data_IF_753527391288
#
_entry.id   IF_753527391288
#
_cell.length_a   1.000
_cell.length_b   1.000
_cell.length_c   1.000
_cell.angle_alpha   90.00
_cell.angle_beta   90.00
_cell.angle_gamma   90.00
#
_symmetry.space_group_name_H-M   'P 1'
#
loop_
_entity.id
_entity.type
_entity.pdbx_description
1 polymer ?
#
# COMPACT_ATOMS: atom_id res chain seq x y z
N UNK A 1 22.04 21.72 -24.32
CA UNK A 1 21.36 23.14 -23.60
C UNK A 1 20.00 22.68 -22.61
N UNK A 2 20.77 22.91 -21.07
CA UNK A 2 19.67 22.87 -20.26
C UNK A 2 18.78 23.97 -20.12
N UNK A 3 17.42 23.06 -20.09
CA UNK A 3 16.02 23.88 -20.45
C UNK A 3 16.06 24.53 -18.90
N UNK A 4 16.50 25.94 -18.79
CA UNK A 4 16.32 26.52 -17.97
C UNK A 4 15.18 27.43 -17.41
N UNK A 5 14.50 27.25 -18.16
CA UNK A 5 13.06 28.21 -18.42
C UNK A 5 12.04 26.73 -18.05
N UNK A 6 10.86 27.21 -17.13
CA UNK A 6 10.00 26.67 -17.07
C UNK A 6 8.98 25.92 -17.77
N UNK A 7 8.77 27.36 -18.79
CA UNK A 7 8.29 27.47 -20.03
C UNK A 7 8.36 26.49 -21.04
N UNK A 8 9.45 26.45 -21.27
CA UNK A 8 10.22 25.65 -21.91
C UNK A 8 10.39 23.87 -21.69
N UNK A 9 9.80 23.80 -20.76
CA UNK A 9 9.73 22.51 -19.94
C UNK A 9 8.10 21.88 -19.63
N UNK A 10 7.36 22.62 -19.56
CA UNK A 10 5.87 22.24 -19.56
C UNK A 10 4.67 22.47 -20.94
N UNK A 11 4.35 22.43 -21.34
CA UNK A 11 3.33 22.95 -21.85
C UNK A 11 2.23 21.62 -21.64
N UNK A 12 0.41 22.54 -22.11
CA UNK A 12 -0.54 21.70 -22.31
C UNK A 12 -0.15 20.56 -23.16
N UNK A 13 0.42 19.92 -23.49
CA UNK A 13 0.76 18.18 -24.08
C UNK A 13 1.44 17.58 -22.56
N UNK A 14 2.04 18.01 -21.53
CA UNK A 14 2.95 17.45 -20.78
C UNK A 14 1.87 16.65 -19.79
N UNK A 15 2.18 15.19 -20.21
CA UNK A 15 1.71 14.32 -19.55
C UNK A 15 2.02 14.67 -18.18
N UNK A 16 1.24 14.10 -17.13
CA UNK A 16 0.62 13.84 -15.32
C UNK A 16 0.96 12.43 -15.44
N UNK A 17 1.58 12.25 -14.40
CA UNK A 17 1.67 11.37 -13.27
C UNK A 17 2.26 11.94 -12.18
N UNK A 18 1.99 10.91 -10.90
CA UNK A 18 2.25 11.19 -9.57
C UNK A 18 2.28 9.89 -8.84
N UNK A 19 2.17 10.39 -7.26
CA UNK A 19 2.15 9.45 -6.03
C UNK A 19 0.61 9.51 -5.43
N UNK A 20 0.08 8.83 -4.33
CA UNK A 20 -1.24 9.33 -3.82
C UNK A 20 -0.69 8.29 -2.68
N UNK A 21 -1.18 9.11 -1.43
CA UNK A 21 -1.19 9.22 -0.06
C UNK A 21 -1.58 9.78 1.09
N UNK A 22 -1.24 9.90 2.47
CA UNK A 22 -2.18 10.68 3.41
C UNK A 22 -0.89 9.56 4.78
N UNK A 23 0.59 10.31 4.78
CA UNK A 23 0.92 11.30 4.09
C UNK A 23 1.67 10.85 3.19
N UNK A 24 2.15 11.93 2.35
CA UNK A 24 2.85 11.87 1.18
C UNK A 24 3.89 13.06 0.55
N UNK A 25 3.67 14.04 1.25
CA UNK A 25 5.10 15.01 0.43
C UNK A 25 6.62 14.72 0.66
N UNK A 26 6.82 13.94 1.63
CA UNK A 26 8.20 13.62 2.01
C UNK A 26 8.26 12.45 1.05
N UNK A 27 7.70 11.94 0.53
CA UNK A 27 7.95 10.82 -1.03
C UNK A 27 9.20 11.44 -1.94
N UNK A 28 10.36 10.31 -2.55
CA UNK A 28 11.13 10.69 -3.13
C UNK A 28 11.15 10.18 -4.44
N UNK A 29 9.78 9.71 -4.86
CA UNK A 29 8.87 9.43 -5.75
C UNK A 29 9.49 10.73 -7.02
N UNK A 30 8.84 11.84 -6.63
CA UNK A 30 9.05 13.06 -7.62
C UNK A 30 10.10 13.76 -8.17
N UNK A 31 10.76 13.60 -7.32
CA UNK A 31 12.30 13.65 -7.38
C UNK A 31 12.94 12.41 -8.60
N UNK A 32 12.67 11.41 -8.09
CA UNK A 32 13.07 10.10 -9.09
C UNK A 32 12.31 10.11 -10.13
N UNK A 33 10.88 10.11 -10.54
CA UNK A 33 10.54 9.95 -11.85
C UNK A 33 10.64 11.46 -12.60
N UNK A 34 10.45 12.96 -12.15
CA UNK A 34 11.04 13.49 -12.91
C UNK A 34 12.63 14.14 -13.56
N UNK A 35 13.47 13.26 -12.83
CA UNK A 35 14.90 13.21 -13.15
C UNK A 35 15.15 12.04 -13.92
N UNK A 36 14.16 10.95 -14.39
CA UNK A 36 13.95 10.26 -15.18
C UNK A 36 13.48 11.15 -16.52
N UNK A 37 12.21 11.29 -16.74
CA UNK A 37 11.78 11.95 -17.43
C UNK A 37 12.59 12.73 -18.48
N UNK A 38 13.36 13.90 -17.63
CA UNK A 38 14.20 15.03 -18.28
C UNK A 38 15.23 14.12 -19.03
N UNK A 39 15.73 12.91 -18.44
CA UNK A 39 16.83 12.10 -18.65
C UNK A 39 16.75 11.46 -19.83
N UNK A 40 15.35 10.93 -19.98
CA UNK A 40 14.90 10.51 -21.63
C UNK A 40 14.26 11.22 -22.20
N UNK A 41 14.09 12.67 -21.95
CA UNK A 41 13.25 13.63 -22.56
C UNK A 41 12.00 13.10 -22.95
N UNK A 42 11.48 12.49 -21.84
CA UNK A 42 9.70 12.60 -21.60
C UNK A 42 8.93 13.60 -21.07
N UNK A 43 7.78 13.99 -22.07
CA UNK A 43 7.30 15.39 -21.64
C UNK A 43 6.00 14.99 -20.87
N UNK A 44 6.94 14.97 -19.56
CA UNK A 44 5.35 14.54 -18.54
C UNK A 44 6.23 15.15 -17.01
N UNK A 45 5.41 15.50 -16.47
CA UNK A 45 5.76 15.63 -14.55
C UNK A 45 5.52 14.52 -13.84
N UNK A 46 5.94 14.23 -12.70
CA UNK A 46 5.45 13.49 -11.55
C UNK A 46 5.36 14.75 -10.59
N UNK A 47 4.13 14.45 -9.67
CA UNK A 47 3.97 15.30 -8.21
C UNK A 47 3.13 14.39 -7.09
N UNK A 48 3.07 14.42 -6.45
CA UNK A 48 2.91 14.25 -5.15
C UNK A 48 1.30 14.74 -4.66
N UNK A 49 -0.04 14.12 -4.53
CA UNK A 49 -1.21 14.19 -4.46
C UNK A 49 -1.63 13.41 -2.96
N UNK A 50 -1.92 14.57 -2.02
CA UNK A 50 -2.77 13.90 -0.62
C UNK A 50 -3.54 14.33 -0.29
N UNK A 51 -4.14 12.94 -0.26
CA UNK A 51 -5.89 12.81 0.10
C UNK A 51 -5.86 11.42 0.59
N UNK A 52 -7.05 11.63 1.69
CA UNK A 52 -7.78 10.36 2.32
C UNK A 52 -8.81 9.63 1.26
N UNK A 53 -9.57 10.06 0.55
CA UNK A 53 -10.36 9.95 -0.66
C UNK A 53 -10.07 8.71 -1.99
N UNK A 54 -9.67 8.05 -1.34
CA UNK A 54 -9.24 6.62 -2.55
C UNK A 54 -9.90 6.77 -4.01
N UNK A 55 -11.05 6.66 -4.37
CA UNK A 55 -12.29 6.63 -5.05
C UNK A 55 -11.51 7.77 -5.77
N UNK A 56 -11.54 9.37 -5.45
CA UNK A 56 -11.71 10.27 -5.86
C UNK A 56 -10.53 10.55 -6.36
N UNK A 57 -9.04 10.03 -5.89
CA UNK A 57 -7.94 9.90 -6.57
C UNK A 57 -8.06 9.06 -8.00
N UNK A 58 -8.49 8.01 -7.80
CA UNK A 58 -8.30 6.99 -8.41
C UNK A 58 -9.54 7.37 -9.81
N UNK A 59 -10.75 7.87 -9.80
CA UNK A 59 -11.28 9.14 -10.58
C UNK A 59 -10.70 9.85 -11.35
N UNK A 60 -10.14 10.65 -10.67
CA UNK A 60 -9.13 11.98 -10.85
C UNK A 60 -8.36 11.11 -12.26
N UNK A 61 -7.82 9.94 -12.07
CA UNK A 61 -6.73 10.01 -13.66
C UNK A 61 -7.98 10.13 -14.84
N UNK A 62 -9.46 9.21 -14.69
CA UNK A 62 -10.16 9.55 -15.67
C UNK A 62 -10.48 11.16 -15.88
N UNK A 63 -10.72 11.85 -15.37
CA UNK A 63 -11.00 13.31 -15.30
C UNK A 63 -10.10 14.48 -15.56
N UNK A 64 -8.89 14.20 -15.01
CA UNK A 64 -7.54 15.39 -15.41
C UNK A 64 -6.84 14.43 -16.01
N UNK A 65 -7.20 13.02 -17.23
CA UNK A 65 -6.13 12.41 -17.51
C UNK A 65 -4.60 12.27 -16.99
N UNK A 66 -4.66 12.15 -15.93
CA UNK A 66 -3.47 11.38 -15.13
C UNK A 66 -3.11 9.97 -15.84
N UNK A 67 -2.16 9.95 -16.38
CA UNK A 67 -1.26 8.76 -16.95
C UNK A 67 -1.21 7.58 -15.58
N UNK A 68 -0.96 7.53 -14.96
CA UNK A 68 -0.19 7.10 -14.00
C UNK A 68 -0.13 7.12 -12.28
N UNK A 69 0.07 6.67 -11.56
CA UNK A 69 0.01 6.54 -10.43
C UNK A 69 0.33 6.04 -9.54
N UNK A 70 1.61 6.36 -8.94
CA UNK A 70 2.31 5.15 -7.54
C UNK A 70 0.99 5.33 -6.63
N UNK A 71 1.13 4.31 -6.01
CA UNK A 71 0.30 4.18 -4.70
C UNK A 71 0.61 3.76 -3.35
N UNK A 72 0.91 4.53 -2.07
CA UNK A 72 1.24 4.05 -1.13
C UNK A 72 -0.16 4.42 -0.16
N UNK A 73 0.46 4.45 1.17
CA UNK A 73 -0.08 4.03 2.63
C UNK A 73 -1.24 5.37 2.76
N UNK A 74 -2.55 5.55 2.89
CA UNK A 74 -3.59 3.88 3.32
C UNK A 74 -4.08 3.27 1.81
N UNK A 75 -4.17 3.97 1.02
CA UNK A 75 -4.70 3.46 -0.17
C UNK A 75 -4.93 2.42 -0.84
N UNK A 76 -3.38 1.13 -0.83
CA UNK A 76 -3.34 0.19 -1.59
C UNK A 76 -4.31 -0.85 -1.73
N UNK A 77 -4.49 -1.02 -0.76
CA UNK A 77 -5.50 -2.04 -0.75
C UNK A 77 -7.12 -1.88 -1.94
N UNK A 78 -7.43 -0.37 -0.79
CA UNK A 78 -9.24 0.16 -1.66
C UNK A 78 -8.58 0.37 -2.49
N UNK A 79 -7.58 0.85 -3.53
CA UNK A 79 -6.98 1.19 -4.52
C UNK A 79 -7.93 -0.36 -5.57
N UNK A 80 -7.72 -1.17 -4.98
CA UNK A 80 -8.02 -2.63 -5.73
C UNK A 80 -9.60 -2.52 -6.39
N UNK A 81 -10.56 -1.78 -5.30
CA UNK A 81 -11.76 -1.91 -5.89
C UNK A 81 -12.13 -0.64 -7.14
N UNK A 82 -11.14 -0.04 -7.09
CA UNK A 82 -11.39 1.26 -7.62
C UNK A 82 -10.64 1.40 -9.17
N UNK A 83 -10.17 0.54 -9.42
CA UNK A 83 -9.80 0.24 -10.78
C UNK A 83 -10.07 -0.89 -11.75
N UNK A 84 -10.14 -0.86 -12.93
CA UNK A 84 -10.72 -1.86 -13.71
C UNK A 84 -10.18 -3.14 -14.03
N UNK A 85 -8.89 -2.99 -14.20
CA UNK A 85 -8.24 -4.96 -14.08
C UNK A 85 -7.10 -4.83 -13.15
N UNK A 86 -7.00 -5.74 -12.54
CA UNK A 86 -5.77 -6.38 -11.59
C UNK A 86 -5.11 -7.33 -12.47
N UNK A 87 -3.68 -7.53 -11.81
CA UNK A 87 -3.15 -8.49 -12.83
C UNK A 87 -2.91 -9.44 -11.32
N UNK A 88 -2.65 -10.79 -12.11
CA UNK A 88 -2.51 -11.57 -11.10
C UNK A 88 -1.97 -11.96 -9.67
N UNK A 89 -0.55 -11.16 -9.49
CA UNK A 89 -0.62 -10.49 -8.47
C UNK A 89 -1.03 -9.61 -7.27
N UNK A 90 -1.60 -8.37 -8.41
CA UNK A 90 -1.96 -7.79 -7.45
C UNK A 90 -3.78 -8.19 -6.79
N UNK A 91 -3.99 -8.74 -7.42
CA UNK A 91 -5.44 -9.79 -7.46
C UNK A 91 -5.16 -10.61 -6.32
N UNK A 92 -4.22 -11.54 -6.29
CA UNK A 92 -3.48 -12.26 -5.11
C UNK A 92 -3.13 -11.83 -3.46
N UNK A 93 -2.76 -10.81 -3.85
CA UNK A 93 -2.01 -9.83 -2.61
C UNK A 93 -3.37 -9.18 -2.06
N UNK A 94 -4.70 -8.89 -2.64
CA UNK A 94 -5.76 -7.63 -2.43
C UNK A 94 -5.04 -6.53 -2.53
N UNK A 95 -3.49 -5.93 -3.10
CA UNK A 95 -3.29 -4.64 -2.80
C UNK A 95 -2.90 -4.31 -4.02
N UNK A 96 -2.51 -2.86 -4.78
CA UNK A 96 -1.84 -2.49 -5.56
C UNK A 96 -1.14 -1.47 -4.91
N UNK A 97 0.07 -1.34 -6.08
CA UNK A 97 1.10 -0.15 -5.44
C UNK A 97 1.46 0.90 -6.82
N UNK A 98 0.93 0.52 -7.96
CA UNK A 98 0.45 0.92 -9.10
C UNK A 98 -0.79 1.34 -9.70
N UNK A 99 -0.83 2.13 -10.27
CA UNK A 99 -2.08 2.00 -11.11
C UNK A 99 -1.91 2.95 -12.45
N UNK A 100 -2.11 2.23 -13.94
CA UNK A 100 -1.76 3.01 -15.02
C UNK A 100 -3.23 3.11 -15.79
N UNK A 101 -3.21 4.34 -16.94
CA UNK A 101 -4.59 3.95 -17.66
C UNK A 101 -3.11 3.42 -19.19
N UNK A 102 -4.14 2.35 -19.71
CA UNK A 102 -4.07 1.77 -20.94
C UNK A 102 -4.88 1.27 -21.77
N UNK A 103 -4.83 0.91 -22.94
CA UNK A 103 -5.74 0.44 -24.26
C UNK A 103 -6.43 -0.28 -23.89
N UNK A 104 -8.10 -0.39 -24.40
CA UNK A 104 -8.37 -2.04 -24.26
C UNK A 104 -7.47 -3.03 -24.51
N UNK A 105 -6.32 -2.90 -25.92
CA UNK A 105 -5.90 -4.19 -26.34
C UNK A 105 -4.57 -4.52 -25.13
N UNK A 106 -4.28 -3.41 -24.72
CA UNK A 106 -3.29 -3.77 -24.00
C UNK A 106 -3.99 -4.60 -22.14
N UNK A 107 -4.75 -3.98 -21.96
CA UNK A 107 -5.62 -4.76 -20.70
C UNK A 107 -6.11 -5.96 -20.91
N UNK A 108 -6.65 -6.21 -22.48
CA UNK A 108 -6.85 -7.72 -22.54
C UNK A 108 -5.92 -8.44 -22.84
N UNK A 109 -4.79 -8.37 -22.77
CA UNK A 109 -3.72 -9.31 -22.83
C UNK A 109 -2.77 -9.12 -21.44
N UNK A 110 -3.22 -8.02 -20.47
CA UNK A 110 -3.00 -8.36 -18.80
C UNK A 110 -4.04 -9.61 -18.27
N UNK A 111 -5.62 -8.93 -19.03
CA UNK A 111 -6.56 -9.90 -17.68
C UNK A 111 -6.64 -11.16 -18.67
N UNK A 112 -5.77 -11.55 -19.73
CA UNK A 112 -5.87 -12.65 -20.59
C UNK A 112 -4.89 -14.08 -19.91
N UNK A 113 -3.95 -13.21 -19.10
CA UNK A 113 -2.68 -13.71 -18.23
C UNK A 113 -3.18 -13.82 -16.91
N UNK A 114 -4.13 -12.92 -16.06
CA UNK A 114 -4.74 -13.38 -14.84
C UNK A 114 -5.23 -14.22 -14.71
N UNK A 115 -5.51 -15.60 -14.12
CA UNK A 115 -6.52 -16.46 -14.02
C UNK A 115 -7.14 -15.92 -12.94
N UNK A 116 -8.72 -16.07 -13.65
CA UNK A 116 -9.99 -15.47 -12.95
C UNK A 116 -9.73 -16.75 -11.37
N UNK A 117 -9.12 -16.62 -10.64
CA UNK A 117 -9.94 -17.27 -9.38
C UNK A 117 -10.46 -16.38 -8.52
N UNK A 118 -12.16 -15.82 -8.73
CA UNK A 118 -13.26 -15.22 -8.02
C UNK A 118 -12.12 -15.32 -6.80
N UNK A 119 -11.91 -13.69 -6.21
CA UNK A 119 -11.69 -13.15 -5.40
C UNK A 119 -13.21 -13.29 -4.70
N UNK A 120 -13.48 -14.53 -3.94
CA UNK A 120 -14.78 -14.55 -2.23
C UNK A 120 -13.80 -13.12 -1.39
N UNK A 121 -14.20 -12.15 -1.68
CA UNK A 121 -14.26 -10.96 -0.73
C UNK A 121 -14.76 -11.54 0.54
N UNK A 122 -13.98 -11.93 1.96
CA UNK A 122 -14.74 -11.80 3.02
C UNK A 122 -16.54 -11.34 3.03
N UNK A 123 -17.28 -11.92 3.03
CA UNK A 123 -18.48 -11.63 3.71
C UNK A 123 -17.89 -11.67 5.58
N UNK A 124 -18.00 -11.01 6.08
CA UNK A 124 -17.90 -10.97 7.46
C UNK A 124 -19.41 -10.95 7.53
N UNK A 125 -19.61 -13.04 7.76
CA UNK A 125 -20.61 -13.13 8.39
C UNK A 125 -20.57 -12.71 9.44
N UNK A 126 -21.48 -11.98 10.05
CA UNK A 126 -22.22 -11.62 11.38
C UNK A 126 -22.86 -12.62 11.78
N UNK A 127 -22.40 -13.73 12.71
CA UNK A 127 -22.88 -14.74 13.24
C UNK A 127 -23.85 -14.10 14.57
N UNK A 128 -24.90 -14.21 14.76
CA UNK A 128 -25.96 -13.65 16.17
C UNK A 128 -25.52 -14.08 17.27
N UNK A 129 -24.79 -13.77 18.48
CA UNK A 129 -24.55 -13.78 19.66
C UNK A 129 -26.13 -14.48 19.92
N UNK A 130 -26.15 -15.89 20.54
CA UNK A 130 -27.51 -16.62 21.15
C UNK A 130 -26.84 -16.09 22.60
N UNK A 131 -27.96 -15.00 22.85
CA UNK A 131 -28.56 -14.94 24.28
C UNK A 131 -29.59 -15.87 24.56
N UNK A 132 -29.49 -16.89 24.93
CA UNK A 132 -30.53 -17.82 25.59
C UNK A 132 -31.66 -17.05 26.68
N UNK A 133 -32.51 -16.80 26.24
CA UNK A 133 -33.50 -16.47 27.96
C UNK A 133 -34.64 -17.57 27.15
N UNK A 134 -35.01 -18.48 27.80
CA UNK A 134 -36.64 -19.24 27.23
C UNK A 134 -37.58 -18.69 28.27
N UNK A 135 -38.92 -18.72 27.34
CA UNK A 135 -40.09 -19.33 27.34
C UNK A 135 -41.21 -18.61 27.43
N UNK A 136 -42.52 -19.80 26.76
CA UNK A 136 -43.85 -19.54 26.58
C UNK A 136 -44.58 -18.63 25.44
N UNK A 137 -44.63 -19.61 24.23
CA UNK A 137 -45.95 -19.38 24.05
C UNK A 137 -47.03 -18.05 23.61
N UNK A 138 -47.09 -18.37 22.38
CA UNK A 138 -48.62 -18.36 22.07
C UNK A 138 -48.63 -18.35 20.38
N UNK A 139 -49.31 -19.59 19.98
CA UNK A 139 -49.61 -20.32 18.50
C UNK A 139 -50.94 -19.53 17.70
N UNK A 140 -50.36 -18.85 16.64
CA UNK A 140 -51.52 -18.72 15.45
C UNK A 140 -53.03 -18.65 15.75
N UNK A 141 -53.35 -18.51 14.49
CA UNK A 141 -53.35 -17.70 12.86
C UNK A 141 -54.47 -16.93 12.45
N UNK A 142 -54.46 -16.89 10.95
CA UNK A 142 -55.55 -16.37 9.96
C UNK A 142 -55.49 -15.15 9.40
N UNK A 143 -56.04 -14.58 8.38
CA UNK A 143 -56.18 -15.19 7.08
C UNK A 143 -56.31 -14.30 5.88
N UNK A 144 -56.69 -14.93 4.52
CA UNK A 144 -56.39 -14.43 3.48
C UNK A 144 -57.69 -13.24 2.68
N UNK A 145 -56.97 -12.59 1.89
CA UNK A 145 -57.79 -11.91 0.66
C UNK A 145 -58.80 -11.37 0.28
N UNK A 146 -58.61 -9.97 -0.14
CA UNK A 146 -59.77 -9.58 -1.36
C UNK A 146 -60.90 -8.58 -1.08
N UNK A 147 -60.97 -8.14 -2.15
CA UNK A 147 -60.90 -7.68 -3.30
C UNK A 147 -61.04 -6.07 -3.43
N UNK A 148 -60.51 -5.52 -4.82
CA UNK A 148 -61.01 -4.25 -5.67
C UNK A 148 -62.10 -4.01 -5.91
N UNK A 149 -62.68 -2.63 -6.03
CA UNK A 149 -63.21 -2.04 -7.53
C UNK A 149 -63.74 -0.67 -7.09
N UNK A 150 -63.74 0.15 -7.98
CA UNK A 150 -64.74 1.27 -8.60
C UNK A 150 -64.46 3.15 -7.64
N UNK A 151 -64.71 4.06 -8.63
CA UNK A 151 -65.35 4.94 -9.69
C UNK A 151 -64.26 6.01 -9.59
N UNK A 152 -64.39 6.93 -10.53
CA UNK A 152 -64.72 8.30 -11.14
C UNK A 152 -64.35 9.23 -10.43
N UNK A 153 -63.99 10.70 -10.98
CA UNK A 153 -63.48 11.51 -11.37
C UNK A 153 -64.99 12.93 -11.08
N UNK A 154 -64.54 13.93 -10.98
CA UNK A 154 -64.42 14.82 -12.15
C UNK A 154 -63.83 16.50 -11.69
N UNK A 155 -63.20 17.55 -12.74
CA UNK A 155 -63.26 18.71 -12.88
C UNK A 155 -62.46 19.67 -12.23
N UNK A 156 -61.89 20.45 -12.75
CA UNK A 156 -62.35 22.24 -13.33
C UNK A 156 -60.09 22.90 -13.82
N UNK A 157 -60.43 23.08 -14.65
CA UNK A 157 -60.37 24.63 -15.49
C UNK A 157 -59.60 25.22 -14.92
N UNK A 158 -58.95 26.62 -15.51
CA UNK A 158 -58.34 26.76 -17.14
C UNK A 158 -57.52 28.32 -16.96
N UNK A 159 -56.53 28.30 -17.57
CA UNK A 159 -56.12 29.59 -18.36
C UNK A 159 -54.80 29.39 -17.94
N UNK A 160 -53.91 29.64 -19.36
CA UNK A 160 -53.63 30.51 -20.68
C UNK A 160 -52.71 31.87 -20.47
N UNK A 161 -51.48 32.18 -21.34
CA UNK A 161 -51.88 32.15 -22.67
C UNK A 161 -50.22 32.77 -23.42
N UNK A 162 -49.60 32.34 -24.44
CA UNK A 162 -49.26 33.37 -25.37
C UNK A 162 -49.20 32.21 -26.39
N UNK A 163 -49.73 33.00 -27.39
CA UNK A 163 -50.10 32.39 -28.92
C UNK A 163 -48.86 33.33 -29.19
N UNK A 164 -47.98 33.01 -30.50
CA UNK A 164 -48.93 32.80 -32.29
C UNK A 164 -47.39 32.30 -32.96
N UNK A 165 -47.50 31.20 -33.70
CA UNK A 165 -47.81 31.10 -35.31
C UNK A 165 -46.43 31.79 -36.38
N UNK A 166 -46.01 31.14 -37.39
CA UNK A 166 -46.99 30.73 -38.30
C UNK A 166 -45.91 30.43 -38.82
N UNK A 167 -46.20 29.22 -40.29
CA UNK A 167 -45.99 28.35 -41.34
C UNK A 167 -44.36 27.90 -41.47
N UNK A 168 -43.91 26.80 -42.56
CA UNK A 168 -44.90 26.14 -43.95
C UNK A 168 -44.34 25.46 -43.87
N UNK A 169 -45.14 23.82 -44.32
CA UNK A 169 -44.81 22.90 -44.93
C UNK A 169 -44.08 21.68 -45.08
N UNK A 170 -43.80 20.89 -44.41
CA UNK A 170 -43.42 19.38 -45.17
C UNK A 170 -43.93 18.73 -46.40
N UNK A 171 -42.78 18.04 -47.51
CA UNK A 171 -43.28 17.11 -47.97
C UNK A 171 -42.61 15.92 -48.17
N UNK A 172 -42.95 14.40 -47.41
CA UNK A 172 -42.79 13.73 -47.34
C UNK A 172 -42.22 13.03 -48.77
N UNK A 173 -41.00 12.39 -48.75
CA UNK A 173 -40.43 10.90 -49.28
C UNK A 173 -39.68 11.01 -49.44
N UNK A 174 -38.98 9.60 -49.22
CA UNK A 174 -37.82 8.65 -49.56
C UNK A 174 -36.53 9.13 -49.78
N UNK A 175 -35.95 9.05 -48.97
CA UNK A 175 -34.00 8.53 -49.67
C UNK A 175 -32.73 8.87 -48.58
N UNK A 176 -32.11 8.32 -48.25
CA UNK A 176 -31.04 8.01 -47.81
C UNK A 176 -30.44 8.86 -46.80
N UNK A 177 -29.59 8.87 -46.07
CA UNK A 177 -28.02 9.37 -45.14
C UNK A 177 -28.46 10.68 -44.07
N UNK A 178 -28.36 10.22 -42.96
CA UNK A 178 -27.14 11.23 -41.90
C UNK A 178 -27.01 10.10 -40.82
N UNK A 179 -26.39 9.27 -40.81
CA UNK A 179 -25.02 9.28 -39.54
C UNK A 179 -25.09 10.16 -39.12
N UNK A 180 -25.60 10.92 -37.80
CA UNK A 180 -24.84 12.20 -36.80
C UNK A 180 -25.37 11.77 -35.85
N UNK A 181 -24.79 10.76 -35.12
CA UNK A 181 -24.40 10.46 -33.65
C UNK A 181 -22.96 10.68 -33.61
N UNK A 182 -22.55 11.87 -33.05
CA UNK A 182 -21.61 12.18 -32.47
C UNK A 182 -20.40 11.56 -32.44
N UNK A 183 -19.38 12.29 -33.53
CA UNK A 183 -17.82 11.69 -33.72
C UNK A 183 -17.01 11.63 -32.60
N UNK A 184 -17.95 12.74 -31.42
CA UNK A 184 -17.01 13.22 -30.12
C UNK A 184 -17.22 12.06 -28.95
N UNK A 185 -18.64 11.42 -28.70
CA UNK A 185 -18.63 10.31 -27.92
C UNK A 185 -17.96 8.72 -28.21
N UNK A 186 -17.98 8.87 -29.75
CA UNK A 186 -16.73 7.50 -29.94
C UNK A 186 -15.35 7.73 -29.99
N UNK A 187 -14.96 9.01 -29.58
CA UNK A 187 -13.61 9.13 -29.23
C UNK A 187 -12.57 8.79 -27.83
N UNK A 188 -13.62 8.42 -27.03
CA UNK A 188 -13.38 8.17 -25.53
C UNK A 188 -13.41 6.43 -25.88
N UNK A 189 -11.99 5.84 -26.31
CA UNK A 189 -12.37 4.41 -26.23
C UNK A 189 -12.03 4.39 -25.29
N UNK A 190 -12.28 3.30 -24.05
CA UNK A 190 -12.14 3.12 -22.93
C UNK A 190 -10.73 2.93 -22.45
N UNK A 191 -10.11 4.04 -21.65
CA UNK A 191 -9.03 4.27 -21.00
C UNK A 191 -8.95 2.85 -19.94
N UNK A 192 -8.65 1.94 -19.72
CA UNK A 192 -8.65 0.70 -18.91
C UNK A 192 -7.52 0.97 -17.95
N UNK A 193 -7.90 1.34 -16.25
CA UNK A 193 -7.30 1.27 -15.47
C UNK A 193 -6.21 0.46 -14.64
N UNK A 194 -5.27 -0.31 -14.56
CA UNK A 194 -4.62 -1.60 -14.76
C UNK A 194 -4.16 -1.20 -13.41
N UNK A 195 -4.04 -2.15 -12.41
CA UNK A 195 -3.55 -2.16 -11.26
C UNK A 195 -2.12 -3.18 -11.24
N UNK A 196 -1.26 -2.65 -10.55
CA UNK A 196 -0.29 -4.20 -9.86
C UNK A 196 0.15 -3.84 -8.42
N UNK A 197 0.74 -4.70 -8.34
CA UNK A 197 1.73 -4.65 -7.59
C UNK A 197 3.51 -5.32 -7.34
N UNK A 198 4.26 -4.27 -7.31
CA UNK A 198 5.71 -4.33 -7.76
C UNK A 198 6.58 -4.91 -6.51
N UNK A 199 6.13 -4.14 -5.38
CA UNK A 199 6.86 -4.45 -4.18
C UNK A 199 7.48 -5.75 -3.68
N UNK A 200 6.92 -6.78 -3.86
CA UNK A 200 7.51 -8.18 -3.54
C UNK A 200 8.61 -8.09 -4.50
N UNK A 201 8.49 -8.64 -6.25
CA UNK A 201 9.13 -8.67 -6.70
C UNK A 201 10.49 -7.60 -6.80
N UNK A 202 10.32 -6.33 -6.63
CA UNK A 202 10.92 -5.57 -6.23
C UNK A 202 12.61 -5.96 -5.01
N UNK A 203 11.51 -5.91 -4.31
CA UNK A 203 12.59 -6.75 -3.16
C UNK A 203 13.36 -7.94 -3.34
N UNK A 204 12.34 -8.90 -4.08
CA UNK A 204 13.31 -10.21 -4.45
C UNK A 204 14.49 -10.23 -5.40
N UNK A 205 14.42 -9.30 -6.48
CA UNK A 205 15.49 -8.69 -7.34
C UNK A 205 16.73 -7.89 -6.55
N UNK A 206 16.30 -7.62 -5.69
CA UNK A 206 17.32 -6.99 -4.72
C UNK A 206 18.11 -7.75 -4.05
N UNK A 207 17.52 -8.22 -3.48
CA UNK A 207 18.08 -9.48 -3.01
C UNK A 207 18.52 -10.69 -4.02
N UNK A 208 17.92 -10.50 -5.01
CA UNK A 208 18.65 -11.69 -5.77
C UNK A 208 20.33 -10.91 -6.25
N UNK A 209 20.48 -9.92 -6.71
CA UNK A 209 21.66 -9.40 -7.10
C UNK A 209 22.28 -9.25 -6.06
N UNK A 210 22.17 -9.03 -4.84
CA UNK A 210 23.03 -8.97 -3.65
C UNK A 210 23.64 -10.50 -3.16
N UNK A 211 22.76 -12.01 -2.86
CA UNK A 211 22.94 -12.62 -2.70
C UNK A 211 22.47 -13.69 -3.79
N UNK A 212 23.09 -14.06 -4.86
CA UNK A 212 22.30 -15.13 -5.78
C UNK A 212 21.85 -16.26 -5.76
N UNK A 213 22.51 -16.77 -4.73
CA UNK A 213 22.19 -18.32 -3.72
C UNK A 213 21.21 -18.30 -2.52
N UNK A 214 20.21 -17.19 -2.60
CA UNK A 214 19.49 -16.68 -1.65
C UNK A 214 18.08 -18.21 -1.58
N UNK A 215 18.00 -18.72 -2.80
CA UNK A 215 17.05 -20.04 -2.78
C UNK A 215 17.27 -20.66 -1.67
N UNK A 216 18.53 -21.55 -1.65
CA UNK A 216 19.01 -22.29 -0.61
C UNK A 216 19.48 -22.21 0.62
N UNK A 217 18.52 -20.99 0.87
CA UNK A 217 18.90 -20.10 2.35
C UNK A 217 17.49 -20.44 3.40
N UNK A 218 17.16 -20.44 4.39
CA UNK A 218 16.08 -20.25 5.59
C UNK A 218 16.01 -18.66 5.24
N UNK A 219 14.80 -18.41 4.97
CA UNK A 219 14.43 -16.82 4.89
C UNK A 219 13.32 -16.60 6.60
N UNK A 220 13.80 -15.50 7.02
CA UNK A 220 12.75 -14.98 7.76
C UNK A 220 12.21 -13.72 7.24
N UNK A 221 11.39 -13.49 7.63
CA UNK A 221 10.69 -12.19 7.23
C UNK A 221 10.18 -11.53 8.56
N UNK A 222 10.49 -10.63 8.78
CA UNK A 222 9.99 -9.36 10.53
C UNK A 222 8.78 -8.69 9.98
N UNK A 223 7.93 -8.86 10.24
CA UNK A 223 6.46 -8.07 10.06
C UNK A 223 5.32 -8.85 9.10
N UNK A 224 4.44 -8.43 8.87
CA UNK A 224 3.04 -9.29 8.57
C UNK A 224 2.34 -8.37 7.90
N UNK A 225 2.59 -7.61 7.51
CA UNK A 225 2.21 -6.06 7.09
C UNK A 225 2.31 -6.20 5.33
N UNK A 226 2.27 -5.58 4.62
CA UNK A 226 1.47 -5.39 3.25
C UNK A 226 2.83 -5.83 2.23
N UNK A 227 4.62 -5.11 2.62
CA UNK A 227 5.49 -5.46 2.15
C UNK A 227 5.93 -6.39 2.72
N UNK A 228 5.71 -7.06 3.85
CA UNK A 228 6.19 -8.71 4.17
C UNK A 228 5.06 -9.82 3.28
N UNK A 229 4.10 -9.66 2.84
CA UNK A 229 3.10 -10.33 2.38
C UNK A 229 3.47 -10.36 0.88
N UNK A 230 3.75 -9.19 0.00
CA UNK A 230 4.22 -8.86 -1.18
C UNK A 230 5.69 -9.93 -1.58
N UNK A 231 6.54 -10.14 -0.40
CA UNK A 231 7.80 -10.44 -0.65
C UNK A 231 7.48 -11.81 -0.40
N UNK A 232 6.74 -12.02 0.61
CA UNK A 232 6.54 -13.41 0.75
C UNK A 232 5.98 -14.44 -0.20
N UNK A 233 4.77 -13.82 -0.73
CA UNK A 233 3.92 -14.27 -1.97
C UNK A 233 4.87 -14.47 -3.08
N UNK A 234 6.00 -13.63 -3.37
CA UNK A 234 6.97 -13.60 -4.30
C UNK A 234 7.93 -14.67 -4.19
N UNK A 235 8.39 -14.68 -3.13
CA UNK A 235 8.99 -16.11 -2.64
C UNK A 235 8.65 -17.42 -2.80
N UNK A 236 7.36 -17.25 -2.00
CA UNK A 236 6.73 -18.88 -2.57
C UNK A 236 6.59 -19.27 -3.88
N UNK A 237 6.60 -18.34 -4.57
CA UNK A 237 5.94 -18.98 -6.07
C UNK A 237 7.10 -18.88 -6.66
N UNK A 238 8.19 -18.75 -6.08
CA UNK A 238 9.88 -19.42 -7.22
C UNK A 238 9.49 -20.35 -6.80
N UNK A 239 9.93 -21.26 -8.30
CA UNK A 239 9.56 -22.98 -7.99
C UNK A 239 11.03 -23.35 -7.54
N UNK A 240 12.17 -22.42 -7.47
CA UNK A 240 13.49 -23.19 -7.25
C UNK A 240 13.61 -23.06 -5.72
N UNK A 241 12.78 -22.01 -4.96
CA UNK A 241 13.00 -22.07 -3.44
C UNK A 241 12.53 -23.19 -2.61
N UNK A 242 13.68 -24.03 -2.18
CA UNK A 242 13.34 -24.92 -1.67
C UNK A 242 13.35 -25.18 0.07
N UNK A 243 13.45 -23.91 0.83
CA UNK A 243 14.35 -23.59 1.99
C UNK A 243 12.91 -23.48 2.63
N UNK A 244 13.13 -23.41 3.98
CA UNK A 244 11.87 -22.49 5.32
C UNK A 244 11.74 -21.00 4.81
N UNK A 245 10.90 -20.41 4.72
CA UNK A 245 10.38 -19.02 5.21
C UNK A 245 9.32 -19.13 6.50
N UNK A 246 9.90 -18.24 6.96
CA UNK A 246 9.27 -18.07 8.66
C UNK A 246 8.88 -16.50 8.49
N UNK A 247 7.79 -16.38 8.94
CA UNK A 247 6.92 -14.88 8.91
C UNK A 247 6.89 -14.66 11.05
N UNK A 248 7.23 -13.88 11.01
CA UNK A 248 7.87 -13.18 12.73
C UNK A 248 7.10 -12.03 12.51
N UNK A 249 6.06 -11.78 13.51
CA UNK A 249 5.16 -10.98 13.89
C UNK A 249 5.31 -10.56 15.68
N UNK A 250 4.67 -9.46 15.58
CA UNK A 250 4.40 -9.20 17.15
C UNK A 250 2.72 -9.58 17.77
N UNK A 251 2.53 -9.94 16.30
CA UNK A 251 0.92 -10.40 16.30
C UNK A 251 0.97 -11.84 15.91
N UNK A 252 0.81 -12.55 16.56
CA UNK A 252 0.78 -14.38 15.87
C UNK A 252 -0.27 -14.56 15.02
N UNK A 253 -1.29 -14.32 15.09
CA UNK A 253 -2.57 -14.69 14.75
C UNK A 253 -2.37 -13.60 13.07
N UNK A 254 -2.15 -12.42 12.96
CA UNK A 254 -1.31 -11.94 11.27
C UNK A 254 -0.52 -12.67 11.43
N UNK A 255 0.56 -13.54 11.74
CA UNK A 255 1.55 -14.22 10.86
C UNK A 255 0.79 -15.75 10.69
N UNK A 256 -0.09 -16.41 11.07
CA UNK A 256 -0.65 -17.68 11.29
C UNK A 256 -1.74 -17.42 9.64
N UNK A 257 -2.21 -16.30 9.86
CA UNK A 257 -3.73 -15.75 8.49
C UNK A 257 -2.26 -15.92 7.18
N UNK A 258 -1.12 -15.29 7.62
CA UNK A 258 -0.08 -14.89 6.30
C UNK A 258 0.11 -16.55 5.89
N UNK A 259 0.47 -16.75 6.98
CA UNK A 259 1.08 -18.36 6.14
C UNK A 259 0.01 -19.19 5.66
N UNK A 260 -1.01 -19.37 6.05
CA UNK A 260 -2.44 -20.26 5.89
C UNK A 260 -2.30 -19.28 3.83
N UNK A 261 -2.91 -18.25 3.90
CA UNK A 261 -2.84 -17.49 2.39
C UNK A 261 -1.77 -17.87 1.53
N UNK A 262 0.02 -18.01 2.04
CA UNK A 262 0.73 -18.15 1.09
C UNK A 262 0.53 -19.95 0.87
N UNK A 263 0.33 -20.79 1.95
CA UNK A 263 -0.32 -21.92 1.36
C UNK A 263 -0.98 -22.68 0.46
N UNK A 264 -2.08 -21.59 0.54
CA UNK A 264 -3.52 -21.79 -0.55
C UNK A 264 -2.69 -21.48 -2.05
N UNK A 265 -1.21 -20.51 -1.89
CA UNK A 265 -1.26 -19.28 -3.43
C UNK A 265 0.22 -20.02 -3.69
N UNK A 266 1.26 -21.01 -3.09
CA UNK A 266 2.34 -21.49 -2.96
C UNK A 266 1.99 -22.61 -4.15
N UNK A 267 3.36 -22.25 -5.51
CA UNK A 267 3.43 -23.21 -7.00
C UNK A 267 4.34 -23.69 -6.31
N UNK A 268 5.24 -23.81 -5.59
CA UNK A 268 6.26 -24.54 -4.98
C UNK A 268 5.79 -25.30 -3.65
N UNK A 269 5.66 -27.14 -3.68
CA UNK A 269 5.53 -27.86 -2.76
C UNK A 269 6.71 -27.96 -1.65
N UNK A 270 7.64 -27.66 -1.99
CA UNK A 270 8.97 -27.80 -1.42
C UNK A 270 9.14 -26.66 -0.31
N UNK A 271 8.55 -25.72 -0.31
CA UNK A 271 8.72 -24.48 0.50
C UNK A 271 8.27 -24.84 1.79
N UNK A 272 8.96 -24.60 3.08
CA UNK A 272 8.20 -24.96 4.15
C UNK A 272 7.72 -24.04 5.23
N UNK A 273 6.43 -23.71 5.49
CA UNK A 273 6.27 -22.20 5.95
C UNK A 273 6.18 -22.58 7.46
N UNK A 274 6.79 -21.58 7.93
CA UNK A 274 5.95 -21.47 9.31
C UNK A 274 6.11 -19.78 9.97
N UNK A 275 5.82 -19.85 11.15
CA UNK A 275 6.01 -18.86 11.77
C UNK A 275 6.15 -18.61 13.20
N UNK A 276 6.57 -17.48 13.77
CA UNK A 276 7.07 -17.29 15.03
C UNK A 276 6.65 -15.96 15.41
N UNK A 277 6.69 -15.79 17.06
CA UNK A 277 6.18 -14.57 17.67
C UNK A 277 7.22 -14.04 17.84
N UNK A 278 6.85 -12.05 17.65
CA UNK A 278 8.38 -11.35 17.60
C UNK A 278 9.21 -11.10 19.26
N UNK A 279 8.72 -11.71 20.16
CA UNK A 279 9.08 -11.28 21.18
C UNK A 279 9.90 -12.67 21.65
N UNK A 280 9.59 -13.66 20.80
CA UNK A 280 10.32 -14.96 21.00
C UNK A 280 11.61 -14.60 20.12
N UNK A 281 11.98 -13.81 19.57
CA UNK A 281 13.24 -13.63 18.69
C UNK A 281 13.92 -11.87 18.40
N UNK A 282 13.19 -10.80 19.65
CA UNK A 282 13.57 -9.53 20.21
C UNK A 282 14.95 -9.59 21.11
N UNK A 283 15.78 -9.12 20.65
CA UNK A 283 16.84 -8.50 21.81
C UNK A 283 16.48 -7.85 22.61
N UNK A 284 16.20 -8.81 23.83
CA UNK A 284 15.29 -8.71 25.16
C UNK A 284 16.83 -7.45 26.25
N UNK A 285 16.46 -6.36 26.36
CA UNK A 285 17.61 -5.61 27.43
C UNK A 285 17.07 -6.47 28.36
N UNK A 286 18.44 -6.69 29.30
CA UNK A 286 17.99 -7.49 30.66
C UNK A 286 17.50 -6.41 31.94
N UNK A 287 17.18 -5.14 31.27
CA UNK A 287 16.54 -4.47 32.40
C UNK A 287 14.79 -4.18 32.63
N UNK A 288 14.12 -5.47 32.31
CA UNK A 288 12.90 -5.49 32.48
C UNK A 288 12.68 -7.32 33.62
N UNK A 289 13.48 -7.67 34.11
CA UNK A 289 13.43 -8.45 34.87
C UNK A 289 12.88 -7.53 36.50
N UNK A 290 11.54 -7.96 37.04
CA UNK A 290 11.47 -7.58 37.92
C UNK A 290 12.34 -8.10 38.95
N UNK A 291 13.31 -6.73 39.81
CA UNK A 291 14.04 -7.57 40.56
C UNK A 291 13.49 -8.38 42.01
N UNK A 292 14.34 -9.06 42.00
CA UNK A 292 14.52 -10.27 42.64
C UNK A 292 13.33 -10.74 43.66
N UNK A 293 12.69 -12.25 43.71
CA UNK A 293 12.78 -12.73 44.89
C UNK A 293 14.01 -13.07 45.51
N UNK A 294 13.81 -13.27 46.95
CA UNK A 294 15.19 -13.38 48.20
C UNK A 294 15.38 -15.40 47.57
N UNK A 295 16.49 -15.02 47.45
CA UNK A 295 17.17 -16.71 47.73
C UNK A 295 17.33 -17.80 48.70
N UNK A 296 16.06 -18.08 48.67
CA UNK A 296 15.88 -19.69 49.56
C UNK A 296 15.14 -21.09 48.75
N UNK A 297 16.22 -22.25 48.91
CA UNK A 297 16.31 -23.47 48.51
C UNK A 297 15.27 -23.39 46.94
N UNK A 298 16.15 -23.25 45.68
CA UNK A 298 15.73 -24.11 44.51
C UNK A 298 16.50 -25.54 44.43
N UNK A 299 15.60 -26.29 44.18
CA UNK A 299 16.14 -27.80 43.53
C UNK A 299 17.08 -27.84 42.21
N UNK A 300 18.29 -27.92 42.22
CA UNK A 300 18.75 -28.30 40.86
C UNK A 300 17.71 -28.92 39.93
N UNK A 301 17.19 -28.17 38.76
CA UNK A 301 16.32 -29.06 38.04
C UNK A 301 17.10 -30.50 37.12
N UNK A 302 16.26 -31.20 36.85
CA UNK A 302 16.78 -32.25 36.06
C UNK A 302 17.34 -32.17 34.80
N UNK A 303 18.03 -32.58 34.32
CA UNK A 303 18.90 -32.11 33.21
C UNK A 303 18.20 -32.10 31.64
N UNK A 304 16.88 -32.60 32.09
CA UNK A 304 15.42 -32.59 30.79
C UNK A 304 15.04 -31.30 30.43
N UNK A 305 15.50 -30.68 32.03
CA UNK A 305 14.72 -28.91 31.75
C UNK A 305 15.75 -28.04 31.60
N UNK A 306 16.96 -28.65 30.63
CA UNK A 306 17.72 -27.26 29.65
C UNK A 306 16.29 -26.92 29.21
N UNK A 307 16.75 -25.22 29.29
CA UNK A 307 15.94 -24.12 28.35
C UNK A 307 16.85 -24.35 26.96
N UNK A 308 16.07 -24.17 25.99
CA UNK A 308 16.27 -23.89 24.69
C UNK A 308 16.77 -23.22 24.38
N UNK A 309 17.51 -21.97 24.64
CA UNK A 309 18.21 -21.08 25.19
C UNK A 309 18.29 -20.16 24.00
N UNK A 310 18.14 -21.05 22.48
CA UNK A 310 18.70 -20.33 21.02
C UNK A 310 16.77 -20.59 20.41
N UNK A 311 16.35 -19.32 20.15
CA UNK A 311 15.25 -19.12 19.44
C UNK A 311 15.14 -19.76 17.68
N UNK A 312 16.11 -20.76 17.17
CA UNK A 312 16.89 -21.37 16.25
C UNK A 312 17.09 -20.04 15.31
N UNK A 313 18.24 -18.98 15.97
CA UNK A 313 17.73 -17.62 14.90
C UNK A 313 19.53 -17.59 13.87
N UNK A 314 20.48 -18.53 14.56
CA UNK A 314 21.32 -19.20 13.55
C UNK A 314 20.97 -20.27 12.39
N UNK A 315 19.90 -20.61 12.61
CA UNK A 315 19.61 -21.13 11.44
C UNK A 315 19.08 -20.24 10.10
N UNK A 316 18.69 -19.40 9.92
CA UNK A 316 18.44 -18.58 9.16
C UNK A 316 19.63 -17.52 8.90
N UNK A 317 19.70 -17.83 7.11
CA UNK A 317 20.82 -17.25 6.29
C UNK A 317 20.41 -15.90 6.04
N UNK A 318 19.14 -15.69 5.95
CA UNK A 318 18.55 -14.30 5.68
C UNK A 318 17.37 -13.74 6.60
N UNK A 319 17.42 -12.60 7.02
CA UNK A 319 16.50 -12.03 7.26
C UNK A 319 16.05 -10.78 7.33
N UNK A 320 14.77 -10.66 6.79
CA UNK A 320 14.07 -9.43 6.03
C UNK A 320 13.35 -8.71 6.56
N UNK A 321 14.17 -7.53 7.20
CA UNK A 321 12.79 -6.56 8.14
C UNK A 321 11.99 -5.46 7.06
N UNK A 322 11.06 -5.79 7.76
CA UNK A 322 9.46 -5.08 6.47
C UNK A 322 8.90 -4.33 7.83
N UNK A 323 9.50 -4.10 8.60
CA UNK A 323 7.91 -2.99 9.62
C UNK A 323 8.99 -1.91 9.62
N UNK A 324 7.92 -0.68 10.77
CA UNK A 324 8.75 0.38 10.05
C UNK A 324 9.59 0.77 11.14
N UNK A 325 10.16 -0.17 12.14
CA UNK A 325 10.84 -0.03 13.54
C UNK A 325 12.28 0.45 12.81
N UNK A 326 12.69 1.34 12.81
CA UNK A 326 14.13 1.97 12.54
C UNK A 326 13.92 3.03 11.67
N UNK A 327 12.80 3.18 11.25
CA UNK A 327 12.30 4.66 9.88
C UNK A 327 12.53 5.88 10.57
N UNK A 328 13.01 6.93 10.23
CA UNK A 328 12.73 7.71 10.70
C UNK A 328 11.65 8.93 9.79
N UNK A 329 11.15 10.13 10.73
CA UNK A 329 10.41 11.26 9.49
C UNK A 329 9.24 10.62 9.63
N UNK A 330 8.28 10.10 10.14
CA UNK A 330 7.01 9.22 10.97
C UNK A 330 6.72 10.27 11.56
N UNK A 331 6.13 11.91 11.03
CA UNK A 331 4.77 12.18 11.82
C UNK A 331 3.51 10.90 12.04
N UNK A 332 3.33 11.32 13.49
CA UNK A 332 2.40 10.08 14.44
C UNK A 332 0.94 10.02 13.51
N UNK A 333 0.70 9.10 13.71
CA UNK A 333 -0.58 7.94 12.74
C UNK A 333 -1.70 9.05 12.91
N UNK A 334 -2.46 8.98 12.40
CA UNK A 334 -3.90 9.90 12.08
C UNK A 334 -4.31 9.73 13.94
N UNK A 335 -4.98 10.66 13.75
CA UNK A 335 -6.04 10.41 15.35
C UNK A 335 -6.98 9.25 14.77
N UNK A 336 -6.95 8.38 15.68
CA UNK A 336 -8.29 7.37 15.68
C UNK A 336 -9.61 8.09 15.86
N UNK A 337 -9.84 8.55 14.72
CA UNK A 337 -11.58 8.79 14.51
C UNK A 337 -12.35 7.81 14.73
N UNK A 338 -12.69 6.94 15.65
CA UNK A 338 -14.10 6.06 15.51
C UNK A 338 -15.28 6.54 14.37
N UNK A 339 -15.30 5.74 12.94
CA UNK A 339 -15.91 5.82 12.27
C UNK A 339 -17.35 5.97 13.31
N UNK A 340 -18.06 6.50 13.08
CA UNK A 340 -20.00 6.32 13.76
C UNK A 340 -19.93 6.85 11.97
N UNK A 341 -20.99 5.79 11.49
CA UNK A 341 -21.45 5.89 10.51
C UNK A 341 -22.52 7.40 10.32
N UNK A 342 -22.76 8.20 9.95
CA UNK A 342 -23.73 8.83 9.57
C UNK A 342 -23.64 9.91 8.19
N UNK A 343 -24.30 9.73 6.92
CA UNK A 343 -24.48 10.88 5.71
C UNK A 343 -24.60 11.80 6.34
N UNK A 344 -23.90 13.11 5.93
CA UNK A 344 -24.98 14.39 5.65
C UNK A 344 -24.00 15.18 4.57
N UNK A 345 -24.95 16.11 4.12
CA UNK A 345 -24.69 17.09 3.13
C UNK A 345 -23.62 17.64 3.25
N UNK A 346 -23.32 18.82 2.31
CA UNK A 346 -22.47 19.80 1.52
C UNK A 346 -22.95 21.03 2.35
N UNK A 347 -22.95 21.65 2.73
CA UNK A 347 -22.96 23.31 3.94
C UNK A 347 -22.43 23.93 5.10
N UNK A 348 -21.71 22.70 5.22
CA UNK A 348 -20.94 23.71 6.77
C UNK A 348 -19.78 23.81 7.01
N UNK A 349 -18.82 23.92 5.97
CA UNK A 349 -17.26 23.94 5.61
C UNK A 349 -17.24 25.59 5.70
N UNK A 350 -18.42 26.24 5.40
CA UNK A 350 -18.15 27.93 5.06
C UNK A 350 -18.05 28.37 7.01
N UNK A 351 -18.53 27.78 7.88
CA UNK A 351 -18.84 28.29 9.21
C UNK A 351 -17.32 28.49 9.86
N UNK A 352 -16.26 27.41 9.42
CA UNK A 352 -15.41 27.72 10.51
C UNK A 352 -14.16 28.60 10.56
N UNK A 353 -14.42 29.20 8.87
CA UNK A 353 -12.93 29.93 8.93
C UNK A 353 -13.00 31.60 9.98
N UNK A 354 -13.98 31.89 10.11
CA UNK A 354 -14.05 33.58 10.81
C UNK A 354 -14.70 33.41 12.43
N UNK A 355 -12.98 33.28 13.24
CA UNK A 355 -13.10 33.74 14.44
C UNK A 355 -11.60 32.94 15.32
N UNK A 356 -10.99 33.18 15.18
CA UNK A 356 -9.30 32.97 16.29
C UNK A 356 -8.88 34.70 15.81
N UNK A 357 -8.75 35.19 16.97
CA UNK A 357 -7.65 36.58 17.51
C UNK A 357 -6.28 35.83 18.31
N UNK A 358 -5.92 36.05 16.87
CA UNK A 358 -3.95 35.90 17.35
C UNK A 358 -3.57 36.66 18.48
N UNK A 359 -4.13 37.42 19.20
CA UNK A 359 -3.54 38.69 19.78
C UNK A 359 -3.59 38.33 21.46
N UNK A 360 -3.57 37.21 22.37
CA UNK A 360 -3.25 36.67 23.59
C UNK A 360 -2.98 35.31 23.60
N UNK A 361 -1.43 35.24 23.37
CA UNK A 361 -0.72 34.06 24.05
C UNK A 361 0.54 34.71 24.55
N UNK A 362 0.77 34.45 26.03
CA UNK A 362 1.90 35.29 26.50
C UNK A 362 3.29 33.96 26.31
N UNK A 363 4.16 35.29 26.05
CA UNK A 363 5.65 34.47 26.00
C UNK A 363 6.19 34.06 27.39
N UNK A 364 6.48 32.73 27.47
CA UNK A 364 7.71 32.26 28.29
C UNK A 364 8.82 31.95 27.65
N UNK A 365 9.75 32.80 27.79
CA UNK A 365 11.05 32.32 27.66
C UNK A 365 11.47 31.12 27.74
N UNK A 366 11.88 30.22 26.40
CA UNK A 366 12.47 28.99 26.66
C UNK A 366 13.77 29.50 26.77
N UNK A 367 14.72 29.16 27.85
CA UNK A 367 15.71 29.57 28.25
C UNK A 367 17.09 28.60 27.25
N UNK A 368 17.51 28.25 26.39
CA UNK A 368 18.36 27.87 25.40
C UNK A 368 19.71 27.47 25.77
N UNK A 369 20.09 28.05 27.00
CA UNK A 369 21.30 27.20 27.79
C UNK A 369 21.63 26.28 28.60
N UNK A 370 20.65 25.50 29.10
CA UNK A 370 20.88 24.60 29.68
C UNK A 370 20.03 23.11 28.90
N UNK A 371 20.65 23.08 27.45
CA UNK A 371 20.66 21.72 27.30
C UNK A 371 21.85 20.95 27.46
N UNK A 372 21.90 20.12 28.86
CA UNK A 372 22.99 19.01 29.20
C UNK A 372 23.04 18.23 28.19
N UNK A 373 24.23 18.24 27.43
CA UNK A 373 24.54 17.09 26.62
C UNK A 373 24.48 16.25 26.95
N UNK A 374 23.44 15.68 27.42
CA UNK A 374 22.65 13.90 27.22
C UNK A 374 21.87 14.03 26.47
N UNK A 375 22.50 13.76 25.48
CA UNK A 375 21.09 13.41 24.22
C UNK A 375 20.87 12.06 24.92
N UNK A 376 19.31 12.11 24.90
CA UNK A 376 18.75 10.77 25.46
C UNK A 376 18.31 9.94 24.45
N UNK A 377 19.79 8.73 23.83
CA UNK A 377 19.68 8.19 22.44
C UNK A 377 18.16 7.61 23.31
N UNK A 378 17.04 7.37 23.18
CA UNK A 378 16.54 6.61 23.20
C UNK A 378 16.82 4.98 22.77
N UNK A 379 16.27 3.67 23.17
CA UNK A 379 16.52 2.60 23.63
C UNK A 379 16.75 2.19 21.72
N UNK A 380 17.79 1.74 21.17
CA UNK A 380 17.77 1.14 19.81
C UNK A 380 16.98 0.16 19.80
N UNK A 381 15.71 0.42 19.20
CA UNK A 381 14.44 -0.55 18.77
C UNK A 381 14.88 -1.21 17.81
N UNK A 382 15.56 -2.40 17.79
CA UNK A 382 16.58 -3.23 16.71
C UNK A 382 15.22 -4.35 17.14
N UNK A 383 14.57 -4.78 15.91
CA UNK A 383 13.47 -5.44 16.05
C UNK A 383 13.39 -7.39 16.00
N UNK A 384 15.15 -7.46 16.23
CA UNK A 384 15.62 -8.62 16.32
C UNK A 384 16.69 -9.00 16.79
N UNK A 385 16.85 -9.58 18.05
CA UNK A 385 18.36 -10.28 18.53
C UNK A 385 19.31 -10.36 17.43
N UNK A 386 20.03 -9.38 17.00
CA UNK A 386 21.29 -9.54 16.03
C UNK A 386 22.33 -10.62 16.55
N UNK A 387 22.81 -10.64 17.64
CA UNK A 387 23.62 -11.63 18.84
C UNK A 387 23.36 -12.96 18.64
N UNK A 388 22.16 -13.20 18.31
CA UNK A 388 21.56 -14.58 18.10
C UNK A 388 22.04 -15.27 16.62
N UNK A 389 22.17 -14.62 15.60
CA UNK A 389 22.32 -14.71 14.04
C UNK A 389 23.81 -15.14 13.91
N UNK A 390 23.63 -15.85 12.94
CA UNK A 390 24.79 -16.59 12.49
C UNK A 390 25.66 -15.82 11.78
N UNK A 391 27.24 -15.42 11.33
CA UNK A 391 28.27 -14.33 11.33
C UNK A 391 27.60 -14.09 9.62
N UNK A 392 27.42 -15.07 9.49
CA UNK A 392 26.81 -14.95 7.80
C UNK A 392 25.85 -14.61 7.21
N UNK A 393 24.32 -14.49 8.59
CA UNK A 393 23.20 -14.23 7.71
C UNK A 393 23.36 -13.19 7.39
N UNK A 394 22.38 -12.81 6.49
CA UNK A 394 22.25 -12.11 5.47
C UNK A 394 21.20 -11.10 5.71
N UNK A 395 21.35 -9.98 6.52
CA UNK A 395 20.40 -8.90 7.13
C UNK A 395 19.85 -7.92 5.99
N UNK A 396 19.11 -7.82 5.55
CA UNK A 396 18.06 -6.87 4.47
C UNK A 396 17.02 -5.81 5.05
N UNK A 397 17.11 -5.04 5.32
CA UNK A 397 15.73 -4.19 5.66
C UNK A 397 15.85 -3.15 4.57
N UNK A 398 14.27 -3.02 4.21
CA UNK A 398 13.48 -2.23 3.44
C UNK A 398 13.30 -1.03 3.48
N UNK A 399 13.73 -0.39 4.60
CA UNK A 399 13.60 0.91 5.03
C UNK A 399 15.31 1.50 4.32
N UNK A 400 14.84 2.58 3.48
CA UNK A 400 16.21 3.10 2.99
C UNK A 400 15.92 4.98 3.78
N UNK A 401 15.41 5.54 4.41
CA UNK A 401 15.49 6.55 5.17
C UNK A 401 15.06 6.16 7.08
N UNK A 402 16.50 6.07 7.44
CA UNK A 402 17.80 6.40 6.93
C UNK A 402 18.34 5.45 6.27
N UNK A 403 19.30 5.53 5.40
CA UNK A 403 19.66 4.08 4.84
C UNK A 403 20.88 3.12 5.03
N UNK A 404 20.77 3.61 6.69
CA UNK A 404 21.44 2.67 7.80
C UNK A 404 20.51 2.56 9.05
N UNK A 405 19.96 1.83 8.94
CA UNK A 405 18.85 1.89 10.50
C UNK A 405 19.39 1.57 11.42
N UNK A 406 18.88 1.46 12.74
CA UNK A 406 19.97 0.52 13.90
C UNK A 406 19.76 -0.97 13.47
N UNK A 407 18.90 -1.82 13.08
CA UNK A 407 19.54 -3.35 12.62
C UNK A 407 20.69 -3.45 11.56
N UNK A 408 20.55 -2.25 10.97
CA UNK A 408 21.83 -2.36 9.54
C UNK A 408 22.91 -1.89 10.39
N UNK A 409 23.15 -0.83 11.09
CA UNK A 409 24.64 -1.22 12.09
C UNK A 409 24.69 -2.29 12.63
N UNK A 410 24.07 -2.22 13.51
CA UNK A 410 24.34 -3.49 14.64
C UNK A 410 24.53 -4.66 13.89
N UNK A 411 23.93 -5.00 13.04
CA UNK A 411 24.49 -6.36 11.53
C UNK A 411 25.89 -5.88 10.98
N UNK A 412 26.23 -4.76 10.67
CA UNK A 412 27.36 -4.57 9.98
C UNK A 412 28.74 -4.73 11.13
N UNK A 413 28.26 -3.76 12.36
CA UNK A 413 29.12 -4.08 13.59
C UNK A 413 29.53 -5.09 13.75
N UNK A 414 28.61 -6.58 13.35
CA UNK A 414 29.45 -7.65 13.51
C UNK A 414 29.86 -8.59 12.62
N UNK A 415 30.00 -7.69 11.10
CA UNK A 415 30.80 -8.41 10.13
C UNK A 415 29.46 -8.36 8.87
N UNK A 416 28.12 -8.71 9.18
CA UNK A 416 27.65 -9.13 8.53
C UNK A 416 27.50 -8.83 7.38
N UNK A 417 26.73 -9.60 6.37
CA UNK A 417 26.49 -8.60 5.10
C UNK A 417 24.59 -8.05 4.94
N UNK A 418 24.87 -7.21 4.70
CA UNK A 418 23.64 -5.96 4.90
C UNK A 418 22.83 -5.89 3.24
N UNK A 419 21.65 -5.77 2.88
CA UNK A 419 21.00 -4.64 2.30
C UNK A 419 20.38 -3.90 2.59
N UNK A 420 20.18 -2.27 2.14
CA UNK A 420 19.28 -1.31 3.04
C UNK A 420 17.94 -1.22 1.65
N UNK A 421 16.87 -0.61 1.82
CA UNK A 421 15.83 -0.64 0.96
C UNK A 421 15.83 0.15 -0.24
N UNK A 422 16.87 1.26 -0.36
CA UNK A 422 17.33 1.83 -1.63
C UNK A 422 17.03 1.07 -2.97
N UNK A 423 17.64 -0.20 -2.84
CA UNK A 423 17.59 -0.75 -4.08
C UNK A 423 16.20 -1.59 -4.65
N UNK A 424 15.20 -1.57 -3.35
CA UNK A 424 14.03 -2.39 -3.14
C UNK A 424 12.96 -0.89 -4.02
N UNK A 425 13.17 0.20 -3.83
CA UNK A 425 12.51 1.60 -3.99
C UNK A 425 13.28 1.45 -5.38
N UNK A 426 14.34 1.81 -5.96
CA UNK A 426 15.08 1.96 -6.95
C UNK A 426 14.11 0.69 -8.15
N UNK A 427 13.81 -0.31 -7.84
CA UNK A 427 13.50 -1.37 -8.61
C UNK A 427 11.78 -1.36 -8.70
N UNK A 428 11.45 -0.94 -7.62
CA UNK A 428 9.77 -0.89 -7.88
C UNK A 428 9.56 0.36 -8.49
N UNK A 429 9.88 1.69 -8.41
CA UNK A 429 10.00 2.72 -9.18
C UNK A 429 10.62 2.67 -10.48
N UNK A 430 11.30 1.83 -10.96
CA UNK A 430 11.93 1.52 -12.33
C UNK A 430 10.54 0.90 -13.05
N UNK A 431 10.13 -0.29 -12.48
CA UNK A 431 9.09 -1.16 -13.02
C UNK A 431 7.67 -0.63 -13.11
N UNK A 432 7.46 0.58 -12.11
CA UNK A 432 6.46 1.62 -12.43
C UNK A 432 6.64 2.34 -13.67
N UNK A 433 7.96 3.09 -14.22
CA UNK A 433 8.23 4.13 -15.21
C UNK A 433 8.26 3.32 -16.68
N UNK A 434 8.60 2.24 -16.39
CA UNK A 434 8.18 1.07 -17.89
C UNK A 434 7.24 1.24 -18.00
N UNK A 435 6.32 0.87 -17.24
CA UNK A 435 4.49 0.42 -17.54
C UNK A 435 4.40 1.90 -17.79
N UNK A 436 4.56 3.14 -17.30
CA UNK A 436 3.64 4.66 -17.25
C UNK A 436 4.41 4.52 -18.90
N UNK A 437 5.40 4.61 -19.10
CA UNK A 437 6.26 5.49 -20.36
C UNK A 437 6.73 4.17 -21.46
N UNK A 438 6.31 2.71 -21.13
CA UNK A 438 7.13 1.92 -21.98
C UNK A 438 8.21 1.75 -22.70
N UNK A 439 9.37 2.27 -22.28
CA UNK A 439 10.75 2.43 -21.97
C UNK A 439 11.22 2.39 -21.07
N UNK A 440 12.14 0.95 -21.36
CA UNK A 440 12.74 0.13 -20.62
C UNK A 440 14.22 1.28 -20.05
N UNK A 441 14.52 1.16 -18.83
CA UNK A 441 16.01 2.03 -17.88
C UNK A 441 17.54 1.29 -18.33
N UNK A 442 18.23 1.86 -18.69
CA UNK A 442 19.33 1.53 -19.41
C UNK A 442 19.54 0.83 -18.01
N UNK A 443 20.69 0.10 -17.78
CA UNK A 443 21.65 0.02 -16.45
C UNK A 443 22.49 0.89 -16.44
N UNK A 444 23.14 2.06 -17.11
CA UNK A 444 24.10 2.85 -16.81
C UNK A 444 23.04 4.13 -16.51
N UNK A 445 21.69 4.43 -16.90
CA UNK A 445 20.97 5.44 -16.13
C UNK A 445 20.11 5.12 -14.72
N UNK A 446 19.99 3.59 -15.04
CA UNK A 446 19.34 3.22 -13.28
C UNK A 446 21.13 3.19 -12.15
N UNK A 447 22.13 2.88 -12.58
CA UNK A 447 23.25 3.36 -11.84
C UNK A 447 23.57 5.01 -11.76
N UNK A 448 23.20 6.15 -12.10
CA UNK A 448 23.52 7.00 -12.36
C UNK A 448 22.08 7.65 -11.54
N UNK A 449 20.83 6.78 -11.64
CA UNK A 449 19.59 7.07 -10.54
C UNK A 449 20.12 7.18 -9.07
N UNK A 450 20.79 5.99 -9.08
CA UNK A 450 20.74 5.60 -7.58
C UNK A 450 21.79 6.44 -6.79
N UNK A 451 23.04 6.60 -7.65
CA UNK A 451 24.17 7.84 -7.02
C UNK A 451 23.39 9.21 -6.90
N UNK A 452 22.71 9.55 -7.76
CA UNK A 452 22.01 10.70 -7.50
C UNK A 452 20.78 10.64 -6.13
N UNK A 453 20.13 9.54 -5.81
CA UNK A 453 19.08 8.79 -4.86
C UNK A 453 20.04 9.28 -3.65
N UNK A 454 21.31 8.53 -3.69
CA UNK A 454 22.01 8.57 -2.16
C UNK A 454 22.40 9.80 -1.48
N UNK A 455 22.75 10.71 -2.75
CA UNK A 455 23.40 11.76 -2.36
C UNK A 455 22.00 12.71 -1.73
N UNK A 456 20.73 12.51 -2.36
CA UNK A 456 19.83 13.35 -2.01
C UNK A 456 19.36 12.88 -0.26
N UNK A 457 19.23 11.74 0.23
CA UNK A 457 19.68 10.94 0.94
C UNK A 457 20.37 11.41 2.55
N UNK A 458 21.30 11.84 1.71
CA UNK A 458 22.42 11.84 3.00
C UNK A 458 22.40 13.74 3.02
N UNK A 459 21.06 14.31 2.45
CA UNK A 459 20.62 15.64 2.68
C UNK A 459 19.95 15.77 3.70
N UNK A 460 18.73 14.89 3.88
CA UNK A 460 17.53 14.19 4.28
C UNK A 460 18.19 13.87 5.76
#
# INVERSE_FOLDING_TARGET
MAMTNIKDRISPATALYGVIGFPVKHSLSPFLFNYLFTRLNVDAVYLAFESADTEGLIKAMRTLNIRGLSITLPHKRRACLAVDVLTESASALGAINTAVKMTDRQAKKIAGQTTTQNVSLYETKSQPVATHLAATDNRLPAMNKLPATNELSPMNELSATNKLSVMNELPATNGLASTQHSHEELRMKHNVIVGYNFDGIAAVQALERALPNWRKQNVMIVGAGGSARSIAYTIVRDATFSKKLCIAARDPEKAKILISELAANKKNPQARLTWKALDTIQSFNKEQQPTSLPPELSPELPPEYQTETDNGLHTYGIVIQTTPVGMTGMSAAPPTHSLSTHSLPTQSIVKFANKMDVSKMGASKIDISKMDASVNVGKLNIPIAVEKLAPETFVYDIIYTPLETPLIKAAKARGMPTLCGLDMFINQAVMQFEVFTQLTLSSALRADLTAKLVTELRTI
#
